data_IF_781044964753
#
_entry.id   IF_781044964753
#
_cell.length_a   1.000
_cell.length_b   1.000
_cell.length_c   1.000
_cell.angle_alpha   90.00
_cell.angle_beta   90.00
_cell.angle_gamma   90.00
#
_symmetry.space_group_name_H-M   'P 1'
#
loop_
_entity.id
_entity.type
_entity.pdbx_description
1 polymer ?
#
# COMPACT_ATOMS: atom_id res chain seq x y z
N UNK A 1 4.87 6.65 0.84
CA UNK A 1 4.07 6.08 1.90
C UNK A 1 2.77 4.74 1.91
N UNK A 2 2.66 4.35 1.28
CA UNK A 2 1.86 3.51 0.73
C UNK A 2 2.38 2.34 1.35
N UNK A 3 3.42 1.72 1.29
CA UNK A 3 3.99 0.12 1.46
C UNK A 3 5.06 0.76 2.77
N UNK A 4 4.34 0.10 4.07
CA UNK A 4 4.50 0.43 4.81
C UNK A 4 6.07 -0.33 5.49
N UNK A 5 5.83 -1.38 5.05
CA UNK A 5 7.59 -2.50 5.12
C UNK A 5 8.65 -1.81 4.14
N UNK A 6 8.25 -0.97 3.20
CA UNK A 6 9.39 -0.25 2.73
C UNK A 6 9.86 1.36 3.13
N UNK A 7 8.87 1.56 4.05
CA UNK A 7 9.01 3.04 4.61
C UNK A 7 9.54 2.47 5.72
N UNK A 8 9.64 1.37 6.59
CA UNK A 8 10.28 1.06 7.40
C UNK A 8 11.85 0.57 6.98
N UNK A 9 11.75 0.10 6.27
CA UNK A 9 13.38 -0.56 5.74
C UNK A 9 13.67 0.79 5.48
N UNK A 10 13.36 1.82 4.85
CA UNK A 10 13.76 3.10 4.68
C UNK A 10 14.39 3.73 6.14
N UNK A 11 13.63 3.80 6.76
CA UNK A 11 13.58 4.60 8.15
C UNK A 11 15.00 3.77 8.81
N UNK A 12 15.01 2.17 8.88
CA UNK A 12 16.18 1.23 9.77
C UNK A 12 17.28 1.49 8.63
N UNK A 13 17.26 1.62 7.38
CA UNK A 13 18.73 1.06 6.91
C UNK A 13 19.04 2.25 6.28
N UNK A 14 18.06 3.04 6.23
CA UNK A 14 18.81 4.76 4.93
C UNK A 14 17.78 5.85 5.69
N UNK A 15 18.69 6.07 7.53
CA UNK A 15 17.74 7.32 7.92
C UNK A 15 18.07 8.73 7.41
N UNK A 16 19.52 8.50 6.69
CA UNK A 16 19.52 9.88 5.89
C UNK A 16 18.55 10.56 4.78
N UNK A 17 18.14 9.32 4.57
CA UNK A 17 16.49 9.10 3.47
C UNK A 17 15.40 9.21 3.95
N UNK A 18 15.12 9.51 4.71
CA UNK A 18 13.87 9.67 5.96
C UNK A 18 13.09 10.92 5.34
N UNK A 19 13.68 11.92 4.71
CA UNK A 19 13.39 13.57 4.71
C UNK A 19 12.85 13.19 3.06
N UNK A 20 13.48 12.02 2.43
CA UNK A 20 12.92 11.72 1.02
C UNK A 20 11.85 11.06 1.13
N UNK A 21 11.12 10.68 2.60
CA UNK A 21 9.81 9.65 2.49
C UNK A 21 8.81 10.77 1.98
N UNK A 22 7.35 10.74 0.93
CA UNK A 22 6.08 10.61 1.36
C UNK A 22 5.75 11.11 2.93
N UNK A 23 5.18 12.38 2.75
CA UNK A 23 3.76 12.58 4.30
C UNK A 23 2.96 12.55 4.31
N UNK A 24 2.30 11.62 3.11
CA UNK A 24 1.04 11.27 2.82
C UNK A 24 0.59 10.13 3.71
N UNK A 25 -0.16 10.02 4.04
CA UNK A 25 -1.06 8.59 5.35
C UNK A 25 -1.10 7.84 3.67
N UNK A 26 -1.19 6.79 4.14
CA UNK A 26 -1.29 5.32 3.42
C UNK A 26 -2.59 5.33 2.71
N UNK A 27 -3.49 4.83 1.59
CA UNK A 27 -4.79 4.38 1.23
C UNK A 27 -5.44 4.22 2.50
N UNK A 28 -5.11 3.14 3.18
CA UNK A 28 -5.77 2.53 4.64
C UNK A 28 -5.81 3.87 5.58
N UNK A 29 -4.40 4.53 6.03
CA UNK A 29 -4.97 5.26 6.25
C UNK A 29 -5.73 6.65 6.58
N UNK A 30 -5.82 6.86 5.12
CA UNK A 30 -6.52 8.35 4.59
C UNK A 30 -7.67 7.86 4.56
N UNK A 31 -8.35 6.31 4.42
CA UNK A 31 -9.66 5.94 4.07
C UNK A 31 -10.04 5.86 5.77
N UNK A 32 -9.68 5.60 6.79
CA UNK A 32 -9.88 5.42 7.87
C UNK A 32 -10.27 6.94 8.67
N UNK A 33 -8.82 7.56 8.48
CA UNK A 33 -8.97 8.99 8.85
C UNK A 33 -10.14 10.02 8.46
N UNK A 34 -10.74 9.59 6.71
CA UNK A 34 -12.28 10.13 6.49
C UNK A 34 -13.04 9.73 6.59
N UNK A 35 -13.22 8.02 7.13
CA UNK A 35 -14.61 7.96 7.66
C UNK A 35 -15.19 8.39 8.87
N UNK A 36 -13.66 8.28 10.21
CA UNK A 36 -13.74 8.69 11.35
C UNK A 36 -13.95 10.55 11.76
N UNK A 37 -13.68 11.26 10.69
CA UNK A 37 -14.45 12.27 10.84
C UNK A 37 -15.62 12.65 10.62
N UNK A 38 -16.27 11.66 9.22
CA UNK A 38 -17.82 11.49 9.28
C UNK A 38 -18.38 10.84 10.28
N UNK A 39 -18.23 9.77 11.15
CA UNK A 39 -18.48 8.37 11.61
C UNK A 39 -17.25 8.63 12.96
N UNK A 40 -17.27 9.07 13.85
CA UNK A 40 -16.15 9.13 15.39
C UNK A 40 -16.51 7.84 15.97
N UNK A 41 -17.66 6.95 15.99
CA UNK A 41 -17.66 5.76 16.38
C UNK A 41 -17.29 4.44 15.88
N UNK A 42 -17.56 4.86 14.23
CA UNK A 42 -17.17 3.69 13.40
C UNK A 42 -15.81 2.77 13.91
N UNK A 43 -16.18 1.84 14.11
CA UNK A 43 -14.45 0.76 13.73
C UNK A 43 -14.36 0.06 12.68
N UNK A 44 -13.32 0.65 12.41
CA UNK A 44 -12.10 0.61 11.00
C UNK A 44 -11.39 -0.78 11.29
N UNK A 45 -12.10 -1.80 10.31
CA UNK A 45 -11.19 -2.75 9.91
C UNK A 45 -10.69 -2.78 8.81
N UNK A 46 -9.15 -3.15 8.09
CA UNK A 46 -8.61 -3.19 7.25
C UNK A 46 -8.25 -4.54 6.74
N UNK A 47 -8.57 -5.00 5.44
CA UNK A 47 -8.62 -6.16 5.29
C UNK A 47 -7.49 -6.51 4.02
N UNK A 48 -6.86 -6.74 4.11
CA UNK A 48 -5.92 -7.00 3.17
C UNK A 48 -4.73 -8.03 3.18
N UNK A 49 -3.90 -8.17 2.14
CA UNK A 49 -2.72 -9.31 1.79
C UNK A 49 -1.52 -8.83 3.03
N UNK A 50 -1.83 -7.66 3.29
CA UNK A 50 -0.24 -7.15 4.08
C UNK A 50 -0.57 -7.50 5.61
N UNK A 51 1.13 -7.90 6.18
CA UNK A 51 1.04 -8.33 7.10
C UNK A 51 1.92 -6.76 7.79
N UNK A 52 2.51 -5.95 7.09
CA UNK A 52 3.43 -4.71 7.58
C UNK A 52 2.28 -4.08 7.88
N UNK A 53 0.93 -3.81 7.61
CA UNK A 53 -0.34 -3.42 7.69
C UNK A 53 -0.27 -3.14 9.00
N UNK A 54 -0.41 -4.17 10.26
CA UNK A 54 -0.46 -4.56 11.45
C UNK A 54 0.37 -4.13 12.60
N UNK A 55 1.39 -3.43 11.56
CA UNK A 55 3.05 -2.48 12.42
C UNK A 55 2.22 -1.22 12.39
N UNK A 56 1.81 -0.80 10.83
CA UNK A 56 1.56 0.75 11.14
C UNK A 56 0.53 1.32 11.52
N UNK A 57 -0.58 0.20 12.08
CA UNK A 57 -2.06 0.55 12.53
C UNK A 57 -1.41 1.02 13.55
N UNK A 58 -0.72 0.22 14.22
CA UNK A 58 0.05 0.81 15.90
C UNK A 58 0.56 2.25 15.74
N UNK A 59 1.41 2.64 14.85
CA UNK A 59 2.36 4.01 14.73
C UNK A 59 1.23 5.03 15.34
N UNK A 60 1.45 5.83 16.45
CA UNK A 60 0.90 6.90 16.98
C UNK A 60 0.01 7.69 15.54
N UNK A 61 0.52 7.94 14.59
CA UNK A 61 -0.04 8.79 13.78
C UNK A 61 -1.39 8.46 13.10
N UNK A 62 -1.22 6.82 13.15
CA UNK A 62 -2.49 6.03 12.59
C UNK A 62 -3.64 5.56 13.32
N UNK A 63 -2.82 4.95 14.43
CA UNK A 63 -3.37 4.14 15.58
C UNK A 63 -5.07 4.43 15.83
N UNK A 64 -5.13 6.47 15.66
CA UNK A 64 -6.87 6.49 15.96
C UNK A 64 -7.46 6.63 14.85
N UNK A 65 -7.10 6.23 14.00
CA UNK A 65 -8.34 5.66 12.30
C UNK A 65 -8.04 4.39 12.30
N UNK A 66 -7.73 2.97 12.90
CA UNK A 66 -7.76 1.92 12.44
C UNK A 66 -7.48 1.26 13.56
N UNK A 67 -8.41 0.54 13.87
CA UNK A 67 -9.21 -0.54 15.00
C UNK A 67 -8.05 -1.56 15.04
N UNK A 68 -8.38 -2.13 13.96
CA UNK A 68 -7.91 -3.63 13.37
C UNK A 68 -7.53 -4.05 12.67
N UNK A 69 -5.93 -4.71 11.71
CA UNK A 69 -6.09 -4.90 10.80
C UNK A 69 -5.78 -6.61 10.34
N UNK A 70 -6.28 -7.15 9.64
CA UNK A 70 -6.40 -8.85 9.22
C UNK A 70 -5.99 -8.89 7.41
N UNK A 71 -5.16 -10.41 7.89
CA UNK A 71 -5.19 -10.96 6.45
C UNK A 71 -6.20 -11.56 5.99
N UNK A 72 -5.67 -11.80 4.29
CA UNK A 72 -6.69 -12.95 3.63
C UNK A 72 -6.64 -14.21 4.28
N UNK A 73 -5.57 -14.71 4.88
CA UNK A 73 -5.93 -15.57 5.59
C UNK A 73 -6.28 -16.18 7.04
N UNK A 74 -6.39 -14.53 7.69
CA UNK A 74 -6.84 -14.79 8.90
C UNK A 74 -8.50 -14.22 8.79
N UNK A 75 -9.34 -13.63 8.03
CA UNK A 75 -10.13 -14.00 7.23
C UNK A 75 -11.07 -15.14 7.05
N UNK A 76 -10.20 -15.67 6.17
CA UNK A 76 -10.66 -17.01 5.80
C UNK A 76 -10.60 -17.99 6.97
N UNK A 77 -9.38 -18.14 7.66
CA UNK A 77 -9.68 -18.76 9.25
C UNK A 77 -11.03 -18.34 10.01
N UNK A 78 -11.38 -17.01 10.06
CA UNK A 78 -12.26 -16.88 10.77
C UNK A 78 -13.96 -17.39 10.12
N UNK A 79 -14.29 -17.08 8.93
CA UNK A 79 -14.93 -17.57 8.36
C UNK A 79 -15.05 -18.88 8.39
N UNK A 80 -13.76 -20.06 8.11
CA UNK A 80 -13.54 -21.23 8.66
C UNK A 80 -14.25 -21.63 10.10
N UNK A 81 -14.07 -21.02 11.05
CA UNK A 81 -14.22 -20.93 12.62
C UNK A 81 -15.92 -20.63 12.79
N UNK A 82 -16.51 -20.63 11.88
CA UNK A 82 -17.86 -19.79 11.88
C UNK A 82 -18.61 -20.93 10.97
N UNK A 83 -18.09 -21.86 10.08
CA UNK A 83 -18.36 -22.51 9.26
C UNK A 83 -19.72 -21.87 8.38
N UNK A 84 -18.91 -20.64 7.66
CA UNK A 84 -19.37 -20.18 6.69
C UNK A 84 -18.85 -20.30 5.43
N UNK A 85 -19.35 -20.86 4.46
CA UNK A 85 -18.74 -21.10 2.84
C UNK A 85 -19.19 -19.98 2.47
N UNK A 86 -18.69 -19.30 1.92
CA UNK A 86 -18.36 -18.25 0.79
C UNK A 86 -18.86 -18.26 -0.46
N UNK A 87 -18.84 -19.87 -0.77
CA UNK A 87 -19.23 -20.09 -2.19
C UNK A 87 -20.69 -20.10 -2.49
N UNK A 88 -21.67 -20.29 -1.06
CA UNK A 88 -22.82 -20.52 -1.33
C UNK A 88 -23.48 -19.00 -1.47
N UNK A 89 -22.68 -17.88 -1.45
CA UNK A 89 -23.23 -17.06 -1.60
C UNK A 89 -23.60 -16.34 -3.08
N UNK A 90 -24.44 -15.48 -3.32
CA UNK A 90 -24.76 -15.10 -4.12
C UNK A 90 -23.54 -14.13 -4.81
N UNK A 91 -22.36 -13.59 -6.06
CA UNK A 91 -21.96 -13.03 -6.36
C UNK A 91 -22.78 -11.67 -6.53
N UNK A 92 -22.25 -10.66 -5.86
CA UNK A 92 -22.51 -9.06 -6.22
C UNK A 92 -21.24 -8.41 -7.29
N UNK A 93 -21.64 -6.84 -8.35
CA UNK A 93 -20.25 -6.35 -8.65
C UNK A 93 -20.31 -5.54 -7.80
N UNK A 94 -18.98 -4.80 -7.33
CA UNK A 94 -18.47 -3.68 -6.09
C UNK A 94 -18.16 -3.09 -7.84
N UNK A 95 -18.47 -2.01 -7.79
CA UNK A 95 -18.01 -0.72 -8.88
C UNK A 95 -17.62 0.37 -8.16
N UNK A 96 -16.66 0.61 -6.72
CA UNK A 96 -17.46 1.70 -5.75
C UNK A 96 -15.39 2.34 -5.85
N UNK A 97 -14.50 1.79 -6.69
CA UNK A 97 -13.29 2.22 -6.72
C UNK A 97 -12.84 2.26 -7.81
N UNK A 98 -12.25 3.20 -8.23
CA UNK A 98 -11.82 4.03 -9.49
C UNK A 98 -10.60 2.64 -9.76
N UNK A 99 -10.14 2.62 -11.42
CA UNK A 99 -9.20 1.48 -11.95
C UNK A 99 -7.75 1.84 -11.81
N UNK A 100 -7.56 3.16 -11.23
CA UNK A 100 -6.28 3.92 -10.63
C UNK A 100 -6.04 3.65 -9.49
N UNK A 101 -7.35 3.48 -8.14
CA UNK A 101 -7.35 3.02 -7.36
C UNK A 101 -7.07 1.25 -7.20
N UNK A 102 -7.78 0.84 -7.70
CA UNK A 102 -7.37 -0.85 -8.00
C UNK A 102 -6.42 -1.17 -8.18
N UNK A 103 -5.45 -0.09 -9.04
CA UNK A 103 -3.86 -0.39 -9.40
C UNK A 103 -3.36 -0.03 -8.29
N UNK A 104 -3.41 0.51 -7.35
CA UNK A 104 -2.45 0.45 -6.57
C UNK A 104 -1.79 -0.51 -5.75
N UNK A 105 -2.34 -1.51 -5.84
CA UNK A 105 -2.00 -3.00 -4.95
C UNK A 105 -1.48 -3.67 -6.13
N UNK A 106 -0.77 -3.34 -7.34
CA UNK A 106 0.08 -3.63 -7.92
C UNK A 106 1.28 -3.14 -8.26
N UNK A 107 2.49 -3.80 -8.46
CA UNK A 107 3.77 -2.79 -8.13
C UNK A 107 3.31 -1.93 -9.81
N UNK A 108 3.88 -0.59 -9.94
CA UNK A 108 4.16 0.51 -10.84
C UNK A 108 2.30 1.04 -10.97
N UNK A 109 1.67 0.52 -9.80
CA UNK A 109 0.36 1.26 -9.83
C UNK A 109 0.11 2.73 -9.35
N UNK A 110 0.84 2.85 -8.25
CA UNK A 110 1.16 4.17 -7.77
C UNK A 110 1.55 5.36 -8.49
N UNK A 111 2.47 5.13 -9.31
CA UNK A 111 3.35 5.77 -10.46
C UNK A 111 2.02 5.77 -11.45
N UNK A 112 1.29 5.06 -11.75
CA UNK A 112 0.33 5.32 -12.97
C UNK A 112 -0.59 6.25 -12.02
N UNK A 113 -1.48 5.88 -11.20
CA UNK A 113 -2.24 6.68 -10.56
C UNK A 113 -1.62 8.12 -10.49
N UNK A 114 -0.19 8.56 -10.04
CA UNK A 114 -0.17 9.95 -9.63
C UNK A 114 0.29 10.65 -11.44
N UNK A 115 0.49 9.81 -11.85
CA UNK A 115 0.57 10.56 -13.95
C UNK A 115 -0.24 11.10 -13.93
N UNK A 116 -1.73 10.44 -13.63
CA UNK A 116 -3.25 9.87 -14.03
C UNK A 116 -3.12 11.64 -13.18
N UNK A 117 -3.20 11.91 -12.06
CA UNK A 117 -3.38 12.79 -10.87
C UNK A 117 -2.71 14.09 -11.60
N UNK A 118 -1.18 14.30 -12.00
CA UNK A 118 -0.66 15.22 -12.72
C UNK A 118 -1.97 16.02 -13.97
N UNK A 119 -1.81 14.76 -14.68
CA UNK A 119 -2.89 15.26 -15.82
C UNK A 119 -4.09 15.20 -15.51
N UNK A 120 -4.76 15.36 -14.62
CA UNK A 120 -6.00 15.52 -14.10
C UNK A 120 -6.19 17.03 -13.50
N UNK A 121 -4.52 17.39 -12.79
CA UNK A 121 -4.80 18.85 -12.30
C UNK A 121 -4.14 19.78 -13.55
N UNK A 122 -4.04 19.85 -14.37
CA UNK A 122 -3.37 20.48 -15.31
C UNK A 122 -2.04 20.59 -15.21
N UNK A 123 -1.65 20.38 -14.38
CA UNK A 123 0.03 20.55 -13.92
C UNK A 123 0.71 20.22 -15.12
N UNK A 124 0.87 20.05 -16.31
CA UNK A 124 1.77 19.07 -17.28
C UNK A 124 2.96 19.48 -17.50
N UNK A 125 3.40 20.51 -16.98
CA UNK A 125 5.00 21.31 -16.94
C UNK A 125 5.46 20.66 -16.00
N UNK A 126 4.82 19.64 -15.04
CA UNK A 126 5.65 18.58 -13.76
C UNK A 126 5.92 17.62 -14.68
N UNK A 127 7.41 17.49 -15.12
CA UNK A 127 7.48 15.70 -16.01
C UNK A 127 7.92 14.82 -14.92
N UNK A 128 7.22 13.90 -14.40
CA UNK A 128 7.72 12.67 -13.54
C UNK A 128 8.80 11.85 -14.06
N UNK A 129 9.63 11.31 -13.54
CA UNK A 129 10.49 10.45 -14.10
C UNK A 129 11.09 9.73 -12.46
N UNK A 130 10.16 8.57 -12.19
CA UNK A 130 9.89 7.40 -11.68
C UNK A 130 10.99 6.29 -11.89
N UNK A 131 11.08 5.61 -10.53
CA UNK A 131 12.26 4.66 -10.47
C UNK A 131 11.03 3.67 -9.99
N UNK A 132 10.65 2.66 -10.23
CA UNK A 132 9.48 1.85 -10.18
C UNK A 132 10.33 0.81 -9.86
N UNK A 133 10.17 0.04 -8.36
CA UNK A 133 10.60 -1.12 -7.45
C UNK A 133 9.83 -2.04 -7.14
N UNK A 134 9.83 -3.35 -7.95
CA UNK A 134 9.29 -4.18 -7.36
C UNK A 134 9.75 -5.70 -6.77
N UNK A 135 9.61 -5.42 -5.30
CA UNK A 135 10.22 -6.55 -4.40
C UNK A 135 11.24 -5.51 -3.82
N UNK A 136 11.81 -5.84 -2.45
CA UNK A 136 12.77 -5.42 -1.52
C UNK A 136 14.16 -5.06 -2.31
N UNK A 137 14.31 -6.30 -2.94
CA UNK A 137 15.75 -6.13 -3.65
C UNK A 137 16.06 -4.92 -4.85
N UNK A 138 15.13 -4.60 -5.41
CA UNK A 138 14.76 -3.65 -6.56
C UNK A 138 14.84 -2.07 -5.55
N UNK A 139 13.86 -2.33 -4.37
CA UNK A 139 13.80 -0.99 -3.82
C UNK A 139 15.45 -0.79 -3.19
N UNK A 140 16.07 -1.77 -2.48
CA UNK A 140 17.32 -2.01 -1.86
C UNK A 140 18.32 -0.88 -2.59
N UNK A 141 18.51 -1.50 -4.32
CA UNK A 141 19.61 -1.11 -5.37
C UNK A 141 18.86 0.05 -6.01
N UNK A 142 17.68 1.00 -5.63
CA UNK A 142 17.78 1.92 -5.41
C UNK A 142 17.59 3.20 -4.46
N UNK A 143 17.57 2.82 -3.60
CA UNK A 143 18.03 4.05 -2.38
C UNK A 143 19.43 3.79 -2.08
N UNK A 144 20.01 2.05 -2.47
CA UNK A 144 21.64 2.67 -2.62
C UNK A 144 22.31 3.53 -3.29
N UNK A 145 21.77 3.63 -4.95
CA UNK A 145 21.66 4.35 -5.88
C UNK A 145 21.31 6.53 -5.38
N UNK A 146 20.22 6.41 -4.65
CA UNK A 146 19.77 7.58 -3.82
C UNK A 146 21.03 8.05 -2.67
N UNK A 147 21.21 6.96 -2.14
CA UNK A 147 22.33 7.60 -0.79
C UNK A 147 24.10 7.42 -1.66
N UNK A 148 23.85 7.35 -2.65
CA UNK A 148 25.66 7.75 -3.31
C UNK A 148 25.17 8.86 -4.20
N UNK A 149 23.78 9.54 -4.25
CA UNK A 149 24.05 11.03 -4.75
C UNK A 149 23.87 10.65 -6.91
N UNK A 150 23.15 9.24 -7.07
CA UNK A 150 23.11 8.70 -8.36
C UNK A 150 21.59 9.00 -8.56
N UNK A 151 21.43 9.43 -9.70
CA UNK A 151 20.36 9.57 -10.04
C UNK A 151 19.42 8.41 -10.36
N UNK A 152 18.20 8.35 -10.26
CA UNK A 152 17.20 7.60 -9.84
C UNK A 152 15.95 8.43 -10.31
N UNK A 153 15.86 9.29 -10.97
CA UNK A 153 15.07 10.20 -11.13
C UNK A 153 13.96 11.28 -9.99
N UNK A 154 13.14 11.99 -10.00
CA UNK A 154 12.00 12.27 -9.36
C UNK A 154 11.28 12.02 -8.17
N UNK A 155 11.33 10.62 -8.97
CA UNK A 155 9.96 9.51 -7.84
C UNK A 155 10.82 8.37 -7.90
N UNK A 156 10.76 7.78 -6.86
CA UNK A 156 10.56 6.45 -6.24
C UNK A 156 9.14 6.22 -6.28
N UNK A 157 9.09 4.83 -6.85
CA UNK A 157 7.83 3.70 -6.17
C UNK A 157 8.66 2.16 -5.68
N UNK A 158 8.46 2.15 -4.08
CA UNK A 158 8.59 1.35 -3.41
C UNK A 158 7.99 -0.13 -3.13
N UNK A 159 7.77 -0.90 -3.66
CA UNK A 159 6.90 -2.05 -3.39
C UNK A 159 7.86 -3.39 -2.49
N UNK A 160 7.92 -3.60 -1.35
CA UNK A 160 8.36 -4.50 -0.67
C UNK A 160 7.85 -5.76 -0.92
N UNK A 161 6.88 -5.97 -1.49
CA UNK A 161 6.29 -7.11 -2.14
C UNK A 161 6.78 -7.72 -3.56
N UNK A 162 7.07 -8.62 -4.22
CA UNK A 162 7.11 -8.62 -5.49
C UNK A 162 5.80 -9.07 -6.04
N UNK A 163 5.19 -8.18 -7.57
CA UNK A 163 3.84 -7.95 -7.78
C UNK A 163 3.45 -6.73 -7.36
N UNK A 164 3.83 -6.29 -6.11
CA UNK A 164 2.88 -5.60 -5.33
C UNK A 164 2.16 -6.26 -4.25
N UNK A 165 1.33 -5.29 -3.63
CA UNK A 165 0.71 -6.01 -2.34
C UNK A 165 -0.33 -7.08 -2.72
N UNK A 166 -0.39 -7.46 -4.38
CA UNK A 166 -1.00 -8.88 -4.45
C UNK A 166 -0.59 -10.00 -4.29
N UNK A 167 1.00 -9.82 -4.27
CA UNK A 167 2.15 -10.67 -3.86
C UNK A 167 2.54 -11.06 -2.36
N UNK A 168 1.52 -9.71 -1.48
CA UNK A 168 1.41 -10.10 0.02
C UNK A 168 1.88 -11.23 0.83
N UNK A 169 2.40 -10.87 2.04
CA UNK A 169 2.78 -12.23 2.68
C UNK A 169 1.13 -13.29 3.52
N UNK A 170 0.14 -12.10 3.56
CA UNK A 170 -1.26 -12.97 3.97
C UNK A 170 -2.39 -12.92 2.80
N UNK A 171 -1.81 -13.17 1.35
CA UNK A 171 -2.73 -13.35 0.46
C UNK A 171 -2.80 -15.37 0.43
N UNK A 172 -4.22 -15.54 0.02
CA UNK A 172 -4.53 -17.41 0.34
C UNK A 172 -4.03 -17.36 -1.13
N UNK A 173 -3.72 -16.64 -2.61
CA UNK A 173 -3.10 -17.39 -3.37
C UNK A 173 -2.70 -16.85 -4.21
N UNK A 174 -1.04 -16.25 -3.77
CA UNK A 174 -0.25 -15.33 -4.03
C UNK A 174 -0.20 -15.57 -5.51
N UNK A 175 0.24 -14.35 -6.21
CA UNK A 175 1.08 -14.97 -7.66
C UNK A 175 2.11 -16.01 -7.99
N UNK A 176 1.69 -16.72 -8.80
CA UNK A 176 2.32 -17.83 -8.95
C UNK A 176 4.68 -16.96 -9.63
N UNK A 177 5.23 -17.14 -8.76
CA UNK A 177 6.51 -17.04 -9.31
C UNK A 177 7.13 -17.62 -10.62
N UNK A 178 7.34 -16.29 -11.80
CA UNK A 178 7.64 -16.86 -13.01
C UNK A 178 8.89 -17.05 -12.39
#
# INVERSE_FOLDING_TARGET
>A
SCCPAFVSYVEQNFPKLTQHLSHCLSPMATLGKWIKAREPEAKIVFIGPCTAKKAEAKKESVSSYIDCVITFEELQALFDSREIDISSFASETVDEATAFGRGFARSGGVTEAIKQAIKTSGNEEFKLVATKCNGMEECRVALLKLSKGLDVGNFIEGMACVGGCVGGAGCINPPKKK
#
